data_IF_052810174885
#
_entry.id   IF_052810174885
#
_cell.length_a   1.000
_cell.length_b   1.000
_cell.length_c   1.000
_cell.angle_alpha   90.00
_cell.angle_beta   90.00
_cell.angle_gamma   90.00
#
_symmetry.space_group_name_H-M   'P 1'
#
loop_
_entity.id
_entity.type
_entity.pdbx_description
1 polymer ?
#
# COMPACT_ATOMS: atom_id res chain seq x y z
N UNK A 1 23.17 -31.84 34.30
CA UNK A 1 22.98 -30.14 33.79
C UNK A 1 23.15 -30.35 32.17
N UNK A 2 21.90 -30.73 31.46
CA UNK A 2 21.92 -30.63 30.05
C UNK A 2 20.74 -30.75 29.53
N UNK A 3 19.47 -30.96 30.41
CA UNK A 3 18.42 -30.68 29.89
C UNK A 3 17.74 -29.14 30.03
N UNK A 4 18.59 -28.38 31.39
CA UNK A 4 18.26 -27.21 30.80
C UNK A 4 18.80 -26.39 29.73
N UNK A 5 19.65 -26.16 29.00
CA UNK A 5 20.11 -26.07 27.52
C UNK A 5 19.21 -26.17 26.63
N UNK A 6 18.56 -27.56 26.58
CA UNK A 6 17.50 -27.87 25.42
C UNK A 6 15.97 -27.04 25.51
N UNK A 7 15.56 -26.72 26.82
CA UNK A 7 14.77 -25.71 26.72
C UNK A 7 14.67 -24.68 26.68
N UNK A 8 16.00 -24.12 26.60
CA UNK A 8 16.26 -22.36 26.42
C UNK A 8 16.26 -22.48 24.56
N UNK A 9 17.17 -23.28 24.39
CA UNK A 9 17.05 -23.24 22.89
C UNK A 9 15.80 -23.66 21.69
N UNK A 10 15.39 -24.44 22.80
CA UNK A 10 13.59 -25.04 22.07
C UNK A 10 12.74 -23.24 22.04
N UNK A 11 13.07 -22.94 23.70
CA UNK A 11 12.18 -21.30 24.30
C UNK A 11 12.85 -20.18 22.96
N UNK A 12 14.06 -20.15 22.36
CA UNK A 12 14.66 -19.04 21.59
C UNK A 12 13.87 -19.63 20.12
N UNK A 13 13.81 -20.36 19.66
CA UNK A 13 12.76 -21.07 18.31
C UNK A 13 11.68 -21.00 18.74
N UNK A 14 11.12 -20.78 19.82
CA UNK A 14 9.67 -20.29 19.93
C UNK A 14 9.03 -18.50 19.29
N UNK A 15 10.32 -17.97 20.17
CA UNK A 15 10.41 -16.72 20.77
C UNK A 15 10.36 -15.65 19.30
N UNK A 16 10.79 -16.04 18.47
CA UNK A 16 10.09 -15.21 16.59
C UNK A 16 8.73 -15.29 17.17
N UNK A 17 8.66 -14.55 17.76
CA UNK A 17 6.89 -13.50 17.93
C UNK A 17 7.53 -12.53 16.90
N UNK A 18 7.62 -12.53 15.74
CA UNK A 18 7.49 -11.49 14.76
C UNK A 18 6.45 -11.68 14.90
N UNK A 19 5.60 -10.18 15.03
CA UNK A 19 4.35 -9.82 14.47
C UNK A 19 4.21 -10.73 12.88
N UNK A 20 2.68 -11.53 13.50
CA UNK A 20 2.40 -12.21 12.19
C UNK A 20 2.00 -11.68 11.03
N UNK A 21 2.80 -11.33 10.03
CA UNK A 21 2.13 -10.88 9.00
C UNK A 21 1.76 -11.33 8.08
N UNK A 22 0.49 -11.48 7.84
CA UNK A 22 -0.52 -12.02 7.02
C UNK A 22 0.15 -12.48 5.83
N UNK A 23 0.33 -14.15 6.04
CA UNK A 23 0.56 -15.10 4.62
C UNK A 23 0.57 -14.50 3.51
N UNK A 24 -1.15 -14.05 3.47
CA UNK A 24 -1.40 -13.71 2.51
C UNK A 24 -1.26 -12.42 1.73
N UNK A 25 -0.24 -11.71 2.29
CA UNK A 25 0.04 -10.59 1.86
C UNK A 25 0.91 -10.04 0.46
N UNK A 26 0.24 -8.67 -0.55
CA UNK A 26 0.67 -8.68 -1.72
C UNK A 26 1.73 -8.01 -1.59
N UNK A 27 2.57 -7.55 -2.02
CA UNK A 27 3.54 -7.07 -2.35
C UNK A 27 3.68 -6.56 -3.35
N UNK A 28 3.12 -5.36 -3.94
CA UNK A 28 3.58 -4.90 -5.38
C UNK A 28 5.00 -3.82 -5.86
N UNK A 29 5.72 -4.81 -6.34
CA UNK A 29 6.64 -4.37 -6.74
C UNK A 29 6.97 -3.14 -7.52
N UNK A 30 7.41 -2.15 -7.46
CA UNK A 30 7.18 -0.82 -8.34
C UNK A 30 8.59 -0.62 -8.73
N UNK A 31 8.70 -0.37 -9.92
CA UNK A 31 10.11 -0.43 -10.89
C UNK A 31 10.28 1.65 -10.68
N UNK A 32 10.98 2.05 -9.75
CA UNK A 32 11.31 3.56 -9.85
C UNK A 32 12.77 4.05 -10.47
N UNK A 33 13.72 2.90 -11.06
CA UNK A 33 14.73 3.27 -11.48
C UNK A 33 14.70 4.11 -12.92
N UNK A 34 13.74 4.29 -13.54
CA UNK A 34 13.30 4.89 -14.76
C UNK A 34 13.56 6.85 -14.43
N UNK A 35 13.36 7.27 -12.91
CA UNK A 35 13.66 8.33 -12.54
C UNK A 35 12.20 9.47 -12.56
N UNK A 36 12.40 10.40 -12.43
CA UNK A 36 11.23 11.36 -12.63
C UNK A 36 10.82 11.99 -14.12
N UNK A 37 9.64 11.74 -14.87
CA UNK A 37 8.94 11.83 -15.85
C UNK A 37 8.92 13.21 -15.82
N UNK A 38 8.03 13.72 -15.13
CA UNK A 38 7.40 15.06 -14.91
C UNK A 38 7.15 15.33 -13.72
N UNK A 39 7.09 16.97 -13.37
CA UNK A 39 6.25 17.62 -12.45
C UNK A 39 5.54 18.34 -12.87
N UNK A 40 3.81 18.71 -12.18
CA UNK A 40 3.00 19.16 -12.52
C UNK A 40 2.64 19.67 -10.76
N UNK A 41 2.26 21.41 -11.13
CA UNK A 41 2.11 22.01 -9.97
C UNK A 41 0.82 22.86 -10.50
N UNK A 42 -0.40 22.91 -9.92
CA UNK A 42 -1.52 23.36 -9.80
C UNK A 42 -1.97 24.22 -8.45
N UNK A 43 -2.67 24.76 -8.28
CA UNK A 43 -3.34 25.58 -7.28
C UNK A 43 -5.45 25.20 -7.40
N UNK A 44 -5.26 24.57 -6.43
CA UNK A 44 -7.09 24.59 -5.86
C UNK A 44 -7.40 24.77 -5.57
N UNK A 45 -8.38 25.46 -5.39
CA UNK A 45 -9.70 26.40 -4.80
C UNK A 45 -10.51 25.34 -4.42
N UNK A 46 -10.69 24.69 -2.86
CA UNK A 46 -11.73 23.65 -2.53
C UNK A 46 -12.08 24.43 -1.51
N UNK A 47 -13.70 23.93 -1.31
CA UNK A 47 -14.62 24.33 -0.63
C UNK A 47 -14.56 23.89 0.65
N UNK A 48 -13.84 22.55 1.06
CA UNK A 48 -13.24 22.52 2.14
C UNK A 48 -12.64 23.20 3.05
N UNK A 49 -12.05 23.07 4.31
CA UNK A 49 -11.43 24.10 5.68
C UNK A 49 -10.78 24.38 5.10
N UNK A 50 -9.25 24.07 4.03
CA UNK A 50 -8.30 24.16 3.47
C UNK A 50 -8.81 25.00 1.87
N UNK A 51 -8.99 26.53 2.30
CA UNK A 51 -9.77 26.84 1.19
C UNK A 51 -8.93 27.28 -0.24
N UNK A 52 -7.60 26.62 0.01
CA UNK A 52 -6.57 26.95 -1.11
C UNK A 52 -5.21 26.26 -0.66
N UNK A 53 -5.08 25.29 -1.78
CA UNK A 53 -3.22 24.52 -1.78
C UNK A 53 -3.03 24.57 -2.87
N UNK A 54 -1.26 23.91 -3.09
CA UNK A 54 -0.77 23.86 -4.34
C UNK A 54 -1.08 22.13 -4.06
N UNK A 55 -1.18 21.95 -5.89
CA UNK A 55 -0.85 20.23 -5.36
C UNK A 55 0.34 20.13 -6.66
N UNK A 56 0.84 19.56 -6.07
CA UNK A 56 2.33 19.11 -6.82
C UNK A 56 2.32 17.61 -6.71
N UNK A 57 2.25 17.30 -8.24
CA UNK A 57 2.27 15.82 -8.73
C UNK A 57 3.76 15.59 -9.70
N UNK A 58 4.20 14.85 -8.44
CA UNK A 58 5.69 13.94 -9.41
C UNK A 58 5.38 13.04 -10.23
N UNK A 59 5.28 12.40 -11.26
CA UNK A 59 5.04 11.72 -11.96
C UNK A 59 6.85 10.95 -12.43
N UNK A 60 5.73 9.80 -12.58
CA UNK A 60 7.01 8.82 -12.93
C UNK A 60 6.40 7.25 -13.67
N UNK A 61 7.09 6.56 -14.36
CA UNK A 61 6.70 5.67 -15.25
C UNK A 61 5.53 4.90 -14.67
N UNK A 62 5.43 4.32 -13.25
CA UNK A 62 4.56 3.26 -12.94
C UNK A 62 3.96 3.81 -11.69
N UNK A 63 4.56 4.70 -11.12
CA UNK A 63 3.68 5.48 -10.02
C UNK A 63 4.13 6.81 -10.19
N UNK A 64 2.82 7.73 -9.12
CA UNK A 64 3.22 9.22 -8.87
C UNK A 64 3.33 9.65 -7.18
N UNK A 65 4.07 10.13 -7.06
CA UNK A 65 4.08 11.33 -5.86
C UNK A 65 3.30 12.42 -6.06
N UNK A 66 2.37 12.39 -4.71
CA UNK A 66 1.40 13.98 -4.47
C UNK A 66 1.70 14.59 -3.16
N UNK A 67 2.36 16.16 -3.60
CA UNK A 67 2.01 16.80 -1.99
C UNK A 67 1.13 17.62 -2.18
N UNK A 68 0.17 18.19 -1.04
CA UNK A 68 -0.57 18.78 -0.96
C UNK A 68 0.13 19.68 -0.46
N UNK A 69 0.07 21.06 -0.80
CA UNK A 69 0.75 22.24 0.38
C UNK A 69 -0.19 23.13 0.54
N UNK A 70 -0.35 23.41 2.04
CA UNK A 70 -1.81 24.16 2.02
C UNK A 70 -0.80 25.67 2.41
N UNK A 71 -1.50 26.76 2.07
CA UNK A 71 -1.11 27.51 2.73
C UNK A 71 -0.57 28.53 4.45
N UNK A 72 -0.77 27.27 5.30
CA UNK A 72 -0.30 27.24 6.80
C UNK A 72 1.43 26.95 6.43
N UNK A 73 1.48 26.38 5.31
CA UNK A 73 2.94 25.46 5.00
C UNK A 73 3.11 24.05 5.64
N UNK A 74 2.22 23.36 6.19
CA UNK A 74 1.95 22.18 6.43
C UNK A 74 1.77 21.75 5.01
N UNK A 75 1.86 20.08 4.93
CA UNK A 75 2.63 19.28 3.55
C UNK A 75 2.03 17.92 4.18
N UNK A 76 1.11 17.95 3.61
CA UNK A 76 0.30 16.01 3.32
C UNK A 76 0.93 15.42 1.71
N UNK A 77 1.91 14.24 2.04
CA UNK A 77 2.40 13.47 0.79
C UNK A 77 1.45 11.89 0.81
N UNK A 78 1.24 11.67 -0.38
CA UNK A 78 0.91 10.22 -0.47
C UNK A 78 1.58 9.93 -1.86
N UNK A 79 1.95 8.55 -1.99
CA UNK A 79 1.86 7.68 -3.02
C UNK A 79 0.58 7.23 -3.79
N UNK A 80 0.40 7.04 -5.23
CA UNK A 80 -0.68 7.04 -5.69
C UNK A 80 0.11 5.59 -7.20
N UNK A 81 -0.98 4.85 -7.28
CA UNK A 81 -0.37 3.91 -8.52
C UNK A 81 -2.10 3.43 -8.66
N UNK A 82 -2.30 3.28 -10.23
CA UNK A 82 -3.20 2.68 -10.51
C UNK A 82 -3.25 1.76 -12.12
N UNK A 83 -4.22 0.86 -12.42
CA UNK A 83 -4.15 0.59 -13.46
C UNK A 83 -6.24 0.17 -14.05
N UNK A 84 -5.84 0.43 -15.20
CA UNK A 84 -7.11 1.12 -16.05
C UNK A 84 -7.71 -0.44 -16.66
N UNK A 85 -8.45 -1.04 -16.81
CA UNK A 85 -9.24 -1.76 -17.86
C UNK A 85 -10.34 -1.70 -18.62
N UNK A 86 -10.00 -0.46 -19.78
CA UNK A 86 -10.67 0.33 -20.31
C UNK A 86 -12.06 -0.89 -21.11
N UNK A 87 -11.39 -1.92 -21.41
CA UNK A 87 -12.16 -2.70 -22.46
C UNK A 87 -12.81 -3.68 -21.80
N UNK A 88 -12.30 -3.95 -20.02
CA UNK A 88 -13.56 -4.76 -19.05
C UNK A 88 -14.94 -3.36 -18.04
N UNK A 89 -14.12 -2.12 -18.45
CA UNK A 89 -14.94 -1.47 -17.90
C UNK A 89 -14.66 -1.28 -16.43
N UNK A 90 -13.34 -1.38 -16.04
CA UNK A 90 -13.28 -1.27 -14.47
C UNK A 90 -11.34 -0.70 -14.38
N UNK A 91 -11.54 -0.23 -12.91
CA UNK A 91 -9.99 -0.04 -12.85
C UNK A 91 -9.45 0.07 -11.46
N UNK A 92 -8.43 0.06 -10.48
CA UNK A 92 -8.18 -0.33 -9.49
C UNK A 92 -7.02 1.04 -9.24
N UNK A 93 -7.60 1.53 -7.99
CA UNK A 93 -5.94 2.55 -7.38
C UNK A 93 -5.22 1.89 -6.19
N UNK A 94 -4.54 2.02 -6.39
CA UNK A 94 -3.42 2.04 -4.44
C UNK A 94 -3.04 3.45 -3.76
N UNK A 95 -3.07 3.18 -3.12
CA UNK A 95 -3.11 4.70 -1.90
C UNK A 95 -2.61 4.37 -0.99
N UNK A 96 -0.92 5.06 -0.82
CA UNK A 96 -0.31 4.70 0.47
C UNK A 96 -0.10 6.59 0.95
N UNK A 97 -0.79 6.66 2.16
CA UNK A 97 -0.55 8.46 3.05
C UNK A 97 0.24 8.23 3.67
N UNK A 98 1.66 9.07 3.62
CA UNK A 98 2.67 8.94 4.76
C UNK A 98 2.36 10.02 6.06
N UNK A 99 1.25 10.15 6.08
CA UNK A 99 1.04 11.03 7.08
C UNK A 99 -0.62 12.23 7.03
N UNK A 100 -1.68 11.99 7.22
CA UNK A 100 -2.50 12.87 7.64
C UNK A 100 -2.55 13.64 9.31
N UNK A 101 -2.68 14.92 9.49
CA UNK A 101 -2.34 15.49 10.70
C UNK A 101 -3.42 15.59 10.83
N UNK A 102 -4.80 15.22 10.19
CA UNK A 102 -6.26 15.75 11.07
C UNK A 102 -6.86 15.05 10.54
N UNK A 103 -7.87 14.95 11.68
CA UNK A 103 -9.39 14.11 11.77
C UNK A 103 -10.14 12.94 11.03
N UNK A 104 -9.17 12.93 9.69
CA UNK A 104 -9.52 11.85 9.09
C UNK A 104 -8.69 10.37 8.95
N UNK A 105 -9.58 9.29 9.41
CA UNK A 105 -8.87 7.99 9.36
C UNK A 105 -8.14 7.85 7.42
N UNK A 106 -7.60 8.09 7.77
CA UNK A 106 -6.88 7.28 5.91
C UNK A 106 -6.81 5.91 6.31
N UNK A 107 -7.38 5.07 5.55
CA UNK A 107 -6.89 3.18 6.36
C UNK A 107 -5.68 2.86 5.49
N UNK A 108 -4.62 3.66 5.12
CA UNK A 108 -3.48 3.03 4.25
C UNK A 108 -2.84 4.46 5.26
N UNK A 109 -1.27 3.68 5.33
CA UNK A 109 0.14 4.70 5.44
C UNK A 109 1.04 4.20 6.87
N UNK A 110 0.50 2.76 7.24
CA UNK A 110 1.73 2.37 7.05
C UNK A 110 2.75 1.60 6.71
N UNK A 111 3.99 1.83 7.57
CA UNK A 111 5.35 1.11 6.27
C UNK A 111 5.36 -0.22 7.53
N UNK A 112 5.51 -1.40 6.96
CA UNK A 112 6.00 -2.47 7.16
C UNK A 112 7.28 -2.50 7.20
N UNK A 113 8.73 -2.76 7.77
CA UNK A 113 9.76 -2.71 7.58
C UNK A 113 10.26 -4.10 7.73
N UNK A 114 10.08 -4.40 6.26
CA UNK A 114 10.71 -6.34 6.06
C UNK A 114 12.72 -6.44 6.40
N UNK A 115 12.65 -7.48 7.31
CA UNK A 115 14.22 -7.92 6.60
C UNK A 115 14.28 -8.47 5.39
N UNK A 116 15.38 -8.36 4.43
CA UNK A 116 16.09 -8.94 3.20
C UNK A 116 15.33 -10.50 3.37
N UNK A 117 15.75 -11.66 4.35
CA UNK A 117 15.07 -12.90 4.13
C UNK A 117 13.64 -12.94 4.55
N UNK A 118 13.33 -11.99 5.35
CA UNK A 118 11.46 -12.19 5.20
C UNK A 118 11.00 -11.80 4.17
N UNK A 119 11.45 -11.11 3.55
CA UNK A 119 11.11 -10.27 2.21
C UNK A 119 11.34 -11.32 1.12
N UNK A 120 12.53 -11.76 0.54
CA UNK A 120 12.77 -13.27 -0.15
C UNK A 120 11.88 -14.13 0.31
N UNK A 121 11.45 -14.81 1.31
CA UNK A 121 10.66 -15.59 2.14
C UNK A 121 9.02 -15.39 1.40
N UNK A 122 8.28 -14.69 1.47
CA UNK A 122 7.31 -14.04 0.36
C UNK A 122 7.60 -14.14 -0.75
N UNK A 123 9.03 -13.25 -1.63
CA UNK A 123 9.07 -13.46 -2.81
C UNK A 123 8.81 -15.11 -3.43
N UNK A 124 9.31 -15.81 -2.39
CA UNK A 124 9.54 -17.40 -3.05
C UNK A 124 7.85 -18.39 -2.90
N UNK A 125 7.26 -17.52 -2.05
CA UNK A 125 5.91 -17.68 -1.69
C UNK A 125 4.94 -17.32 -3.10
N UNK A 126 5.19 -16.55 -3.84
CA UNK A 126 5.06 -15.43 -4.88
C UNK A 126 4.04 -14.53 -4.59
N UNK A 127 3.85 -14.08 -3.22
CA UNK A 127 3.19 -13.02 -2.72
C UNK A 127 3.89 -11.45 -3.43
N UNK A 128 5.70 -11.59 -4.07
CA UNK A 128 5.87 -10.61 -4.28
C UNK A 128 5.62 -10.48 -6.17
N UNK A 129 4.84 -9.48 -6.18
CA UNK A 129 4.91 -9.20 -7.74
C UNK A 129 5.07 -8.00 -8.58
N UNK A 130 5.81 -8.05 -9.67
CA UNK A 130 5.97 -6.54 -10.35
C UNK A 130 4.65 -6.10 -11.24
N UNK A 131 4.08 -4.41 -10.91
CA UNK A 131 3.42 -4.17 -10.91
C UNK A 131 3.02 -4.23 -12.60
N UNK A 132 4.12 -3.84 -13.46
CA UNK A 132 4.19 -3.97 -15.20
C UNK A 132 3.29 -5.20 -15.54
N UNK A 133 4.36 -5.97 -14.60
CA UNK A 133 3.85 -7.50 -14.95
C UNK A 133 2.12 -8.22 -14.42
N UNK A 134 1.85 -7.94 -13.13
CA UNK A 134 0.22 -8.49 -12.63
C UNK A 134 -0.85 -7.65 -13.43
N UNK A 135 -0.03 -6.57 -14.60
CA UNK A 135 -1.48 -5.96 -15.20
C UNK A 135 -2.08 -6.71 -15.96
N UNK A 136 -1.03 -7.66 -16.99
CA UNK A 136 -1.14 -8.62 -17.85
C UNK A 136 -2.08 -9.68 -17.42
N UNK A 137 -2.18 -9.49 -16.02
CA UNK A 137 -2.87 -10.86 -15.73
C UNK A 137 -4.18 -10.50 -14.93
N UNK A 138 -4.56 -9.39 -15.00
CA UNK A 138 -5.50 -7.95 -14.45
C UNK A 138 -6.57 -7.98 -15.59
N UNK A 139 -5.93 -7.64 -16.75
CA UNK A 139 -6.39 -7.24 -18.02
C UNK A 139 -6.94 -8.50 -18.44
N UNK A 140 -7.06 -9.42 -18.19
CA UNK A 140 -8.14 -10.56 -18.63
C UNK A 140 -9.48 -10.75 -17.32
N UNK A 141 -8.95 -9.72 -15.96
CA UNK A 141 -10.39 -10.16 -15.34
C UNK A 141 -11.71 -9.14 -15.52
N UNK A 142 -12.75 -9.64 -15.27
CA UNK A 142 -13.72 -8.60 -15.16
C UNK A 142 -13.77 -8.21 -13.76
N UNK A 143 -14.63 -7.04 -13.11
CA UNK A 143 -14.59 -6.37 -11.94
C UNK A 143 -14.83 -7.47 -10.90
N UNK A 144 -15.87 -7.95 -10.95
CA UNK A 144 -16.45 -8.86 -10.03
C UNK A 144 -15.08 -9.92 -9.71
N UNK A 145 -14.91 -10.80 -10.91
CA UNK A 145 -13.61 -11.84 -10.62
C UNK A 145 -11.94 -10.97 -10.16
N UNK A 146 -11.65 -9.65 -10.24
CA UNK A 146 -10.64 -8.89 -9.58
C UNK A 146 -10.92 -8.67 -8.26
N UNK A 147 -12.13 -8.39 -8.03
CA UNK A 147 -12.25 -7.71 -6.84
C UNK A 147 -12.32 -9.35 -5.41
N UNK A 148 -13.05 -10.52 -6.45
CA UNK A 148 -12.96 -11.82 -5.29
C UNK A 148 -11.52 -12.18 -5.07
N UNK A 149 -11.06 -12.08 -6.52
CA UNK A 149 -9.46 -12.37 -6.38
C UNK A 149 -8.48 -11.52 -5.19
N UNK A 150 -9.01 -10.07 -5.26
CA UNK A 150 -8.01 -9.46 -3.91
C UNK A 150 -8.19 -9.87 -2.65
N UNK A 151 -10.17 -9.80 -2.25
CA UNK A 151 -10.50 -10.28 -1.41
C UNK A 151 -10.02 -11.28 -0.70
N UNK A 152 -10.11 -12.84 -1.55
CA UNK A 152 -9.64 -13.94 -0.88
C UNK A 152 -8.40 -14.41 -0.74
N UNK A 153 -7.34 -13.76 -1.88
CA UNK A 153 -5.71 -13.89 -1.73
C UNK A 153 -5.30 -13.28 -1.09
N UNK A 154 -6.16 -11.90 -0.47
CA UNK A 154 -5.01 -10.97 0.01
C UNK A 154 -5.96 -10.26 1.18
N UNK A 155 -6.40 -11.47 1.81
CA UNK A 155 -7.66 -10.89 2.83
C UNK A 155 -7.94 -9.97 3.63
N UNK A 156 -8.74 -9.33 3.72
CA UNK A 156 -9.00 -8.16 4.76
C UNK A 156 -8.98 -8.61 6.43
N UNK A 157 -7.88 -7.86 6.70
CA UNK A 157 -8.62 -8.07 8.35
C UNK A 157 -9.62 -7.23 8.98
N UNK A 158 -10.76 -7.36 9.57
CA UNK A 158 -11.34 -6.21 10.06
C UNK A 158 -10.94 -6.63 11.65
N UNK A 159 -10.56 -5.21 12.13
CA UNK A 159 -10.59 -4.79 13.39
C UNK A 159 -11.57 -3.88 13.85
N UNK A 160 -11.99 -3.79 15.25
CA UNK A 160 -13.07 -3.03 15.25
C UNK A 160 -12.24 -1.67 16.30
N UNK A 161 -12.26 -0.29 15.94
CA UNK A 161 -11.71 0.73 16.76
C UNK A 161 -13.25 1.20 17.36
N UNK A 162 -12.57 2.23 18.31
CA UNK A 162 -13.25 3.31 19.20
C UNK A 162 -13.77 4.23 18.68
N UNK A 163 -14.07 5.14 17.39
CA UNK A 163 -14.23 6.38 16.78
C UNK A 163 -15.12 7.34 17.16
N UNK A 164 -14.88 8.30 18.07
CA UNK A 164 -15.95 9.25 18.37
C UNK A 164 -16.88 8.49 19.34
N UNK A 165 -16.70 7.55 20.15
CA UNK A 165 -17.75 6.98 21.08
C UNK A 165 -18.38 5.74 20.24
N UNK A 166 -17.88 5.29 18.75
CA UNK A 166 -18.92 4.41 18.17
C UNK A 166 -17.89 3.56 18.06
N UNK A 167 -17.74 2.22 18.05
CA UNK A 167 -17.23 1.16 17.44
C UNK A 167 -17.25 1.02 15.79
N UNK A 168 -16.66 0.99 14.91
CA UNK A 168 -16.27 0.83 13.42
C UNK A 168 -15.48 -0.19 13.68
N UNK A 169 -15.87 -1.01 12.64
CA UNK A 169 -15.56 -2.40 11.93
C UNK A 169 -14.21 -1.75 10.58
N UNK A 170 -13.30 -1.59 10.71
CA UNK A 170 -12.18 -1.14 9.97
C UNK A 170 -11.86 -2.08 8.93
N UNK A 171 -11.80 -2.27 7.95
CA UNK A 171 -11.57 -3.34 6.98
C UNK A 171 -9.48 -2.63 6.42
N UNK A 172 -8.65 -3.49 6.27
CA UNK A 172 -7.58 -3.47 6.04
C UNK A 172 -6.87 -4.42 4.89
N UNK A 173 -6.46 -3.54 3.99
CA UNK A 173 -6.09 -4.94 3.22
C UNK A 173 -4.43 -4.56 3.26
N UNK A 174 -4.66 -6.31 3.15
CA UNK A 174 -3.20 -6.37 2.83
C UNK A 174 -2.08 -6.39 1.88
N UNK A 175 -2.23 -5.31 1.50
CA UNK A 175 -1.37 -5.07 -0.09
C UNK A 175 -0.58 -3.69 0.11
N UNK A 176 0.77 -3.79 -0.07
CA UNK A 176 1.62 -3.15 -0.05
C UNK A 176 2.22 -2.81 -0.92
N UNK A 177 3.04 -1.63 -1.69
CA UNK A 177 4.04 -0.80 -2.51
C UNK A 177 5.27 -1.41 -1.62
N UNK A 178 5.96 -1.42 -2.88
CA UNK A 178 7.30 -1.78 -2.92
C UNK A 178 8.16 -0.72 -3.55
N UNK A 179 9.11 -0.03 -3.68
CA UNK A 179 10.20 0.22 -4.59
C UNK A 179 11.12 -0.49 -5.09
N UNK A 180 11.75 -0.51 -6.17
CA UNK A 180 13.01 -1.04 -6.70
C UNK A 180 14.33 -0.65 -6.14
N UNK A 181 14.18 0.73 -5.45
CA UNK A 181 15.34 1.62 -5.28
C UNK A 181 15.69 0.93 -3.68
N UNK A 182 14.39 0.44 -2.96
CA UNK A 182 14.76 -0.12 -1.65
C UNK A 182 15.05 -1.06 -1.59
N UNK A 183 15.43 -2.25 -2.36
CA UNK A 183 15.88 -3.63 -2.69
C UNK A 183 16.79 -3.82 -1.85
N UNK A 184 17.73 -2.96 -1.81
CA UNK A 184 18.99 -3.12 -1.47
C UNK A 184 19.46 -2.98 0.12
N UNK A 185 18.03 -2.23 0.53
CA UNK A 185 18.60 -1.87 2.21
C UNK A 185 18.36 -2.73 2.67
N UNK A 186 19.03 -2.98 4.31
CA UNK A 186 18.76 -4.17 5.11
C UNK A 186 17.39 -4.33 5.43
N UNK A 187 16.46 -3.26 5.78
CA UNK A 187 15.10 -3.81 5.87
C UNK A 187 14.06 -2.51 4.53
N UNK A 188 13.96 -3.31 4.00
CA UNK A 188 13.01 -3.01 3.10
C UNK A 188 11.41 -2.36 3.42
N UNK A 189 11.27 -1.53 3.21
CA UNK A 189 10.01 -0.10 3.76
C UNK A 189 8.89 -0.85 2.35
N UNK A 190 7.78 -1.35 3.30
CA UNK A 190 6.60 -2.08 2.57
C UNK A 190 5.55 -1.21 2.60
N UNK A 191 4.79 -0.28 1.72
CA UNK A 191 4.28 0.93 2.04
C UNK A 191 2.63 0.65 1.91
N UNK A 192 2.09 0.14 2.98
CA UNK A 192 0.59 -0.65 2.74
C UNK A 192 -0.12 0.55 2.56
N UNK A 193 -1.25 0.24 1.01
CA UNK A 193 -1.97 0.90 0.62
C UNK A 193 -3.56 0.50 1.18
N UNK A 194 -4.39 1.91 0.62
CA UNK A 194 -5.85 1.57 0.10
C UNK A 194 -5.69 1.04 -0.73
N UNK A 195 -6.86 0.19 -1.09
CA UNK A 195 -7.31 -0.59 -2.44
C UNK A 195 -8.35 -0.10 -2.69
N UNK A 196 -8.84 1.33 -4.31
CA UNK A 196 -9.98 1.11 -4.29
C UNK A 196 -10.39 0.82 -6.52
N UNK A 197 -11.48 0.18 -6.34
CA UNK A 197 -12.02 -0.56 -7.47
C UNK A 197 -13.61 -0.28 -7.53
N UNK A 198 -13.14 0.49 -8.73
CA UNK A 198 -14.53 1.21 -9.38
C UNK A 198 -14.35 0.95 -10.92
N UNK A 199 -15.67 0.99 -11.15
CA UNK A 199 -16.34 1.40 -12.47
C UNK A 199 -15.49 2.29 -13.36
N UNK A 200 -15.44 2.57 -14.94
CA UNK A 200 -15.25 3.50 -15.14
C UNK A 200 -16.24 4.30 -16.02
N UNK A 201 -16.90 5.39 -15.15
CA UNK A 201 -17.36 6.62 -15.72
C UNK A 201 -17.52 7.19 -16.75
N UNK A 202 -17.59 6.79 -18.07
CA UNK A 202 -17.41 8.20 -18.97
C UNK A 202 -18.39 8.93 -19.25
N UNK A 203 -18.33 9.85 -19.29
CA UNK A 203 -18.89 11.34 -19.43
C UNK A 203 -19.19 11.25 -20.74
#
# INVERSE_FOLDING_TARGET
MQIKFYIITLFLYLHTTQAQINPSSLFLLIDDSGGVVKIEQREINSQSIDKKYVLKTTLYNEHQEVELIYDSGEKDKYYYIYYVNEPKNWQVSFRFDYYRKQKQISYGGYILLLSKLMFENFRKRGNVTNFHTIQKKWSNYNKDEFTEKMRINHAEYVYRELIEGKYRNIIRNNVYLVFSSDLDKDYIPCYEVEVSITKIQQE
#
